data_IF_717954414159
#
_entry.id   IF_717954414159
#
_cell.length_a   1.000
_cell.length_b   1.000
_cell.length_c   1.000
_cell.angle_alpha   90.00
_cell.angle_beta   90.00
_cell.angle_gamma   90.00
#
_symmetry.space_group_name_H-M   'P 1'
#
loop_
_entity.id
_entity.type
_entity.pdbx_description
1 polymer ?
#
# COMPACT_ATOMS: atom_id res chain seq x y z
N UNK A 1 14.36 1.17 -5.63
CA UNK A 1 13.21 -0.35 -4.76
C UNK A 1 12.23 0.52 -5.00
N UNK A 2 11.04 -1.21 -4.72
CA UNK A 2 9.53 -0.87 -4.84
C UNK A 2 9.01 0.38 -4.66
N UNK A 3 7.89 1.28 -4.73
CA UNK A 3 7.62 2.20 -3.56
C UNK A 3 6.57 1.52 -3.15
N UNK A 4 5.94 1.91 -2.27
CA UNK A 4 4.53 1.52 -1.13
C UNK A 4 3.72 2.53 -0.89
N UNK A 5 2.73 2.66 -1.56
CA UNK A 5 1.47 3.61 -1.12
C UNK A 5 0.24 3.00 -0.46
N UNK A 6 -0.47 3.31 0.50
CA UNK A 6 -1.51 2.63 1.22
C UNK A 6 -2.69 3.88 0.80
N UNK A 7 -3.45 3.12 0.62
CA UNK A 7 -5.25 4.00 -0.19
C UNK A 7 -5.74 3.74 0.98
N UNK A 8 -6.56 4.67 2.09
CA UNK A 8 -7.39 3.72 3.10
C UNK A 8 -8.07 4.87 3.07
N UNK A 9 -9.24 4.14 4.12
CA UNK A 9 -10.67 5.06 4.75
C UNK A 9 -9.79 5.95 6.03
N UNK A 10 -9.77 6.99 5.88
CA UNK A 10 -9.38 7.61 6.84
C UNK A 10 -7.74 7.84 7.24
N UNK A 11 -7.27 7.53 8.59
CA UNK A 11 -6.11 8.05 9.24
C UNK A 11 -5.27 5.89 9.30
N UNK A 12 -5.92 5.36 8.72
CA UNK A 12 -5.73 3.83 9.05
C UNK A 12 -4.35 3.76 8.34
N UNK A 13 -4.01 4.23 7.44
CA UNK A 13 -2.74 4.03 6.52
C UNK A 13 -2.17 4.67 6.75
N UNK A 14 -1.57 6.09 8.04
CA UNK A 14 -0.88 6.84 8.40
C UNK A 14 -0.38 5.81 9.80
N UNK A 15 -1.44 5.52 10.59
CA UNK A 15 -1.38 4.81 11.61
C UNK A 15 -0.63 3.61 11.49
N UNK A 16 -0.92 2.64 10.49
CA UNK A 16 -0.46 1.49 10.02
C UNK A 16 1.79 1.55 9.46
N UNK A 17 1.65 2.79 8.74
CA UNK A 17 3.18 2.98 8.83
C UNK A 17 3.51 3.40 10.41
N UNK A 18 3.02 4.51 10.55
CA UNK A 18 3.84 5.03 12.56
C UNK A 18 4.14 3.44 13.05
N UNK A 19 2.70 2.39 13.50
CA UNK A 19 3.49 1.50 14.07
C UNK A 19 4.39 0.37 13.36
N UNK A 20 4.66 0.75 11.62
CA UNK A 20 5.48 -0.63 11.34
C UNK A 20 7.57 0.41 11.35
N UNK A 21 7.19 2.10 12.05
CA UNK A 21 8.10 2.56 12.22
C UNK A 21 8.68 2.10 13.32
N UNK A 22 7.86 1.86 14.33
CA UNK A 22 7.65 1.72 15.94
C UNK A 22 8.34 0.19 15.78
N UNK A 23 7.96 -0.87 15.17
CA UNK A 23 8.50 -1.63 15.16
C UNK A 23 10.13 -2.11 14.37
N UNK A 24 10.16 -1.50 13.46
CA UNK A 24 11.20 -1.67 12.58
C UNK A 24 12.40 -0.82 13.13
N UNK A 25 12.28 0.05 14.21
CA UNK A 25 13.39 1.10 14.89
C UNK A 25 13.32 2.02 13.89
N UNK A 26 12.73 2.52 13.20
CA UNK A 26 13.22 3.64 11.92
C UNK A 26 12.14 3.58 10.84
N UNK A 27 11.73 5.34 10.61
CA UNK A 27 10.43 5.48 9.90
C UNK A 27 10.79 5.06 8.16
N UNK A 28 9.70 4.28 7.48
CA UNK A 28 10.65 3.89 6.43
C UNK A 28 10.40 5.06 5.05
N UNK A 29 11.50 4.81 4.43
CA UNK A 29 11.38 5.71 2.95
C UNK A 29 10.83 4.92 2.05
N UNK A 30 9.95 5.82 0.98
CA UNK A 30 9.52 5.64 -0.34
C UNK A 30 8.14 4.66 0.32
N UNK A 31 7.75 5.01 1.66
CA UNK A 31 6.56 4.76 1.47
C UNK A 31 5.31 5.47 2.66
N UNK A 32 4.27 6.17 1.69
CA UNK A 32 3.15 7.24 1.84
C UNK A 32 1.70 6.59 1.81
N UNK A 33 0.97 6.98 2.78
CA UNK A 33 -0.54 6.91 2.61
C UNK A 33 -1.26 8.18 2.17
N UNK A 34 -2.58 8.07 2.07
CA UNK A 34 -3.94 8.52 1.55
C UNK A 34 -4.96 8.22 2.02
N UNK A 35 -5.80 9.35 2.93
CA UNK A 35 -6.51 9.15 3.40
C UNK A 35 -7.87 9.75 2.77
N UNK A 36 -8.62 8.81 2.53
CA UNK A 36 -9.86 8.74 1.73
C UNK A 36 -10.91 9.42 3.05
N UNK A 37 -11.76 10.31 2.84
CA UNK A 37 -12.74 10.98 3.29
C UNK A 37 -13.99 10.83 2.84
N UNK A 38 -14.83 10.20 3.02
CA UNK A 38 -16.61 10.25 2.40
C UNK A 38 -16.86 11.52 1.97
N UNK A 39 -16.65 12.62 2.10
CA UNK A 39 -17.01 14.18 1.47
C UNK A 39 -15.90 14.97 0.48
N UNK A 40 -15.09 14.17 -0.04
CA UNK A 40 -14.07 14.66 -0.93
C UNK A 40 -14.27 14.08 -2.41
N UNK A 41 -14.38 15.20 -3.62
CA UNK A 41 -14.13 14.69 -4.83
C UNK A 41 -13.29 13.68 -5.26
N UNK A 42 -13.76 12.66 -5.72
CA UNK A 42 -13.42 11.54 -6.20
C UNK A 42 -11.93 11.71 -7.32
N UNK A 43 -12.19 13.00 -8.49
CA UNK A 43 -11.16 13.60 -9.44
C UNK A 43 -10.25 14.18 -8.48
N UNK A 44 -10.22 14.41 -7.46
CA UNK A 44 -9.20 14.93 -6.73
C UNK A 44 -8.47 14.24 -5.80
N UNK A 45 -8.99 12.84 -5.49
CA UNK A 45 -8.14 12.13 -5.82
C UNK A 45 -7.53 11.22 -5.90
N UNK A 46 -8.35 11.28 -7.12
CA UNK A 46 -7.02 10.56 -8.47
C UNK A 46 -6.55 11.05 -8.52
N UNK A 47 -6.25 12.22 -8.91
CA UNK A 47 -4.72 13.29 -9.06
C UNK A 47 -3.74 13.07 -7.98
N UNK A 48 -4.26 13.11 -6.92
CA UNK A 48 -3.22 13.03 -5.70
C UNK A 48 -2.62 11.53 -5.84
N UNK A 49 -3.36 10.33 -6.27
CA UNK A 49 -2.74 9.17 -6.13
C UNK A 49 -2.12 9.20 -7.32
N UNK A 50 -2.48 9.60 -8.53
CA UNK A 50 -1.47 9.45 -9.44
C UNK A 50 -0.43 10.37 -9.46
N UNK A 51 -0.27 11.66 -8.80
CA UNK A 51 1.08 12.38 -8.43
C UNK A 51 1.94 11.08 -7.46
N UNK A 52 1.28 10.39 -6.51
CA UNK A 52 2.02 9.66 -5.89
C UNK A 52 2.72 8.62 -6.40
N UNK A 53 1.74 7.75 -7.09
CA UNK A 53 2.59 6.79 -7.95
C UNK A 53 3.67 7.28 -8.11
N UNK A 54 3.92 8.17 -9.27
CA UNK A 54 4.59 9.03 -10.05
C UNK A 54 5.96 8.93 -9.38
N UNK A 55 5.97 9.66 -7.59
CA UNK A 55 6.79 10.27 -7.00
C UNK A 55 7.12 9.15 -6.21
N UNK A 56 7.04 7.48 -6.19
CA UNK A 56 7.16 6.49 -5.39
C UNK A 56 7.81 5.47 -6.30
N UNK A 57 7.70 5.93 -7.73
CA UNK A 57 8.25 4.84 -8.83
C UNK A 57 9.38 5.50 -9.24
N UNK A 58 10.57 4.56 -8.83
CA UNK A 58 11.95 4.89 -8.62
C UNK A 58 12.94 3.82 -10.03
N UNK A 59 11.56 3.56 -10.49
CA UNK A 59 12.28 2.51 -11.82
C UNK A 59 11.10 0.96 -11.66
N UNK A 60 11.18 0.48 -10.33
CA UNK A 60 10.77 -1.04 -9.92
C UNK A 60 9.39 -0.92 -9.03
N UNK A 61 8.68 -0.20 -9.78
CA UNK A 61 7.46 -0.12 -9.28
C UNK A 61 6.79 0.51 -8.40
N UNK A 62 5.14 0.23 -8.16
CA UNK A 62 4.47 0.81 -6.65
C UNK A 62 3.74 -0.54 -6.76
N UNK A 63 3.91 -0.91 -5.40
CA UNK A 63 3.05 -1.73 -4.26
C UNK A 63 1.77 -0.82 -4.13
N UNK A 64 0.30 -1.06 -4.16
CA UNK A 64 -0.53 -0.60 -3.76
C UNK A 64 -1.23 -1.18 -2.88
N UNK A 65 -1.67 -0.69 -1.25
CA UNK A 65 -1.89 -1.55 -0.28
C UNK A 65 -3.45 -0.83 0.49
N UNK A 66 -4.59 -1.10 0.14
CA UNK A 66 -5.53 -0.76 0.30
C UNK A 66 -6.58 -1.28 1.84
N UNK A 67 -7.63 -1.09 2.42
CA UNK A 67 -7.98 -1.80 3.42
C UNK A 67 -9.28 -2.53 3.43
N UNK A 68 -9.86 -2.59 2.10
CA UNK A 68 -11.02 -3.44 2.22
C UNK A 68 -11.04 -3.27 0.70
N UNK A 69 -11.41 -4.82 0.23
CA UNK A 69 -11.92 -5.14 -1.19
C UNK A 69 -13.50 -4.70 -1.61
N UNK A 70 -13.80 -4.02 -2.81
CA UNK A 70 -14.89 -3.38 -3.03
C UNK A 70 -15.06 -1.98 -2.92
N UNK A 71 -14.60 -1.51 -1.63
CA UNK A 71 -14.77 -0.19 -1.03
C UNK A 71 -14.43 1.12 -1.92
N UNK A 72 -14.93 2.26 -1.74
CA UNK A 72 -14.48 3.41 -2.21
C UNK A 72 -12.78 3.79 -2.93
N UNK A 73 -11.77 3.31 -1.50
CA UNK A 73 -10.50 3.10 -2.14
C UNK A 73 -10.24 2.49 -2.54
N UNK A 74 -10.65 1.32 -2.57
CA UNK A 74 -10.70 -0.07 -3.75
C UNK A 74 -10.81 -0.19 -5.04
N UNK A 75 -12.13 0.84 -5.37
CA UNK A 75 -12.66 1.55 -6.88
C UNK A 75 -11.67 2.05 -7.26
N UNK A 76 -11.24 3.43 -7.16
CA UNK A 76 -10.30 4.26 -7.25
C UNK A 76 -8.91 3.90 -7.63
N UNK A 77 -8.64 2.84 -7.27
CA UNK A 77 -7.30 2.56 -7.62
C UNK A 77 -7.27 1.28 -8.74
N UNK A 78 -8.36 0.87 -9.10
CA UNK A 78 -8.22 0.19 -10.08
C UNK A 78 -7.82 -0.15 -11.73
N UNK A 79 -8.20 1.73 -12.15
CA UNK A 79 -7.83 2.23 -13.20
C UNK A 79 -6.40 2.24 -13.24
N UNK A 80 -5.24 2.16 -12.29
CA UNK A 80 -4.26 2.85 -11.64
C UNK A 80 -3.07 1.28 -12.08
N UNK A 81 -4.08 -0.05 -12.14
CA UNK A 81 -2.84 -0.95 -11.94
C UNK A 81 -2.39 -1.28 -13.24
N UNK A 82 -1.03 -1.58 -13.81
CA UNK A 82 -0.37 -1.83 -14.82
C UNK A 82 0.63 -2.85 -14.20
N UNK A 83 0.14 -4.41 -15.27
CA UNK A 83 1.48 -4.87 -15.11
C UNK A 83 2.33 -5.19 -14.70
N UNK A 84 3.48 -5.60 -13.39
CA UNK A 84 4.50 -5.55 -13.13
C UNK A 84 4.85 -3.74 -13.07
N UNK A 85 4.24 -3.11 -13.14
CA UNK A 85 4.86 -1.75 -12.36
C UNK A 85 3.53 -0.99 -11.80
N UNK A 86 2.22 -1.42 -11.66
CA UNK A 86 1.75 -1.10 -10.81
C UNK A 86 0.56 -2.26 -10.24
N UNK A 87 1.02 -2.64 -8.46
CA UNK A 87 -0.25 -3.47 -8.37
C UNK A 87 -0.98 -3.30 -7.06
N UNK A 88 -2.00 -3.86 -6.74
CA UNK A 88 -3.06 -3.28 -6.03
C UNK A 88 -3.50 -4.72 -4.64
N UNK A 89 -3.35 -4.66 -3.79
CA UNK A 89 -3.41 -5.46 -2.66
C UNK A 89 -3.94 -5.15 -1.79
N UNK A 90 -5.25 -5.61 -1.21
CA UNK A 90 -6.23 -5.20 -0.69
C UNK A 90 -6.48 -5.97 0.97
N UNK A 91 -7.06 -5.68 2.02
CA UNK A 91 -6.66 -6.22 3.40
C UNK A 91 -5.91 -6.16 4.15
N UNK A 92 -5.28 -5.14 4.01
CA UNK A 92 -3.57 -4.95 4.31
C UNK A 92 -4.25 -4.85 5.75
N UNK A 93 -2.92 -5.36 6.79
CA UNK A 93 -2.65 -5.71 8.30
C UNK A 93 -1.27 -5.39 8.19
N UNK A 94 -1.04 -5.06 9.63
CA UNK A 94 0.01 -4.70 9.99
C UNK A 94 1.45 -5.77 9.18
N UNK A 95 1.32 -7.15 9.67
CA UNK A 95 2.32 -8.47 9.20
C UNK A 95 2.69 -7.70 7.51
N UNK A 96 1.79 -7.51 6.68
CA UNK A 96 2.11 -7.33 5.11
C UNK A 96 2.51 -6.68 5.29
N UNK A 97 2.10 -4.95 5.79
CA UNK A 97 3.16 -3.86 5.79
C UNK A 97 4.48 -4.42 5.89
N UNK A 98 4.70 -4.80 7.11
CA UNK A 98 6.17 -4.82 7.56
C UNK A 98 6.68 -5.64 6.64
N UNK A 99 6.21 -7.33 6.11
CA UNK A 99 7.05 -8.03 5.06
C UNK A 99 7.34 -7.01 3.87
N UNK A 100 6.28 -6.50 3.45
CA UNK A 100 6.65 -5.79 2.22
C UNK A 100 7.53 -4.39 2.13
N UNK A 101 7.83 -3.63 3.82
CA UNK A 101 9.05 -2.44 3.74
C UNK A 101 10.10 -3.40 4.12
N UNK A 102 10.62 -4.58 3.94
CA UNK A 102 11.62 -5.26 4.67
C UNK A 102 12.31 -6.19 3.32
N UNK A 103 11.17 -6.59 2.66
CA UNK A 103 11.50 -7.52 1.55
C UNK A 103 11.12 -6.59 0.05
N UNK A 104 11.41 -5.65 0.25
CA UNK A 104 11.45 -4.47 -1.17
C UNK A 104 12.45 -5.06 -1.77
N UNK A 105 12.41 -6.38 -2.98
CA UNK A 105 12.87 -6.58 -4.16
C UNK A 105 12.55 -5.67 -5.18
N UNK A 106 13.41 -6.06 -6.17
CA UNK A 106 13.02 -5.34 -7.22
C UNK A 106 12.19 -5.96 -8.56
N UNK A 107 11.37 -6.85 -7.53
CA UNK A 107 10.15 -7.81 -8.52
C UNK A 107 9.14 -7.59 -8.04
N UNK A 108 8.53 -6.46 -8.55
CA UNK A 108 6.70 -6.20 -7.54
C UNK A 108 6.11 -7.31 -7.52
N UNK A 109 5.85 -8.25 -8.64
CA UNK A 109 5.46 -9.26 -8.59
C UNK A 109 5.70 -10.48 -7.50
N UNK A 110 6.44 -10.83 -7.39
CA UNK A 110 7.17 -11.37 -6.18
C UNK A 110 6.72 -10.75 -4.74
N UNK A 111 7.15 -9.53 -4.73
CA UNK A 111 6.90 -9.06 -3.61
C UNK A 111 5.39 -9.00 -3.12
N UNK A 112 4.48 -8.73 -4.31
CA UNK A 112 2.79 -8.99 -4.04
C UNK A 112 2.69 -10.27 -3.28
N UNK A 113 3.12 -11.32 -3.53
CA UNK A 113 2.77 -12.53 -3.61
C UNK A 113 3.34 -12.83 -1.91
N UNK A 114 4.82 -12.61 -1.67
CA UNK A 114 5.35 -12.72 -0.75
C UNK A 114 4.67 -12.32 0.42
N UNK A 115 3.83 -10.98 0.28
CA UNK A 115 3.45 -9.75 1.04
C UNK A 115 1.75 -10.55 1.73
N UNK A 116 0.87 -11.19 0.62
CA UNK A 116 -0.31 -11.57 0.68
C UNK A 116 0.26 -13.02 1.89
N UNK A 117 0.77 -13.66 1.43
CA UNK A 117 1.17 -14.91 1.90
C UNK A 117 1.45 -14.57 3.35
N UNK A 118 2.40 -13.85 3.76
CA UNK A 118 2.84 -13.29 4.96
C UNK A 118 1.52 -12.65 6.04
N UNK A 119 0.37 -12.14 4.99
CA UNK A 119 -0.64 -11.31 5.68
C UNK A 119 -1.04 -12.89 6.21
N UNK A 120 -1.67 -13.68 5.55
CA UNK A 120 -2.69 -14.84 5.84
C UNK A 120 -2.02 -15.43 6.77
N UNK A 121 -0.67 -15.96 6.97
CA UNK A 121 0.16 -16.52 7.85
C UNK A 121 -0.21 -15.95 9.20
N UNK A 122 0.18 -14.88 9.32
CA UNK A 122 -0.50 -14.01 10.81
C UNK A 122 -1.75 -13.82 11.47
N UNK A 123 -3.17 -14.43 10.30
CA UNK A 123 -3.79 -14.40 11.10
C UNK A 123 -4.40 -15.66 11.63
N UNK A 124 -3.95 -16.06 13.50
CA UNK A 124 -3.90 -17.22 13.65
C UNK A 124 -4.91 -16.79 15.00
N UNK A 125 -5.04 -18.23 15.01
CA UNK A 125 -5.85 -18.47 16.48
C UNK A 125 -5.11 -18.34 17.48
N UNK A 126 -5.04 -17.92 18.76
CA UNK A 126 -3.92 -18.66 19.93
C UNK A 126 -4.59 -19.25 20.89
#
# INVERSE_FOLDING_TARGET
>A
MIGILLVTHGDIGKSLIDCAAHILDKYPISVESISINSNNNLNNYSNIISQKIEDLDTGNGVLIMTDIYGATPCNLLNKFIKKDKVEVVTGINLPMLIKAISDRKDNLSLLVNDSIECAKKNIKKI
#
